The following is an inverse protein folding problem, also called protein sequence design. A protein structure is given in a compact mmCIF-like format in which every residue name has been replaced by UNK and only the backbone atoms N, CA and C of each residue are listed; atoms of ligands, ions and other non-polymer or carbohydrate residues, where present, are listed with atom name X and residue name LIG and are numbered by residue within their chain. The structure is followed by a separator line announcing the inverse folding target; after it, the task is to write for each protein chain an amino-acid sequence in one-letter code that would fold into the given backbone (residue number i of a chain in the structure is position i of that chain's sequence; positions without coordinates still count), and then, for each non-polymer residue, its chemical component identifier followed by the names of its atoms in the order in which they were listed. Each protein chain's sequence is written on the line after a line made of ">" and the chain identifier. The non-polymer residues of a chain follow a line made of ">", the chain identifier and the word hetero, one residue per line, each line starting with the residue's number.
data_IF_745802833763
#
_entry.id   IF_745802833763
#
_cell.length_a   1.000
_cell.length_b   1.000
_cell.length_c   1.000
_cell.angle_alpha   90.00
_cell.angle_beta   90.00
_cell.angle_gamma   90.00
#
_symmetry.space_group_name_H-M   'P 1'
#
loop_
_entity.id
_entity.type
_entity.pdbx_description
1 polymer ?
#
# COMPACT_ATOMS: atom_id res chain seq x y z
N UNK A 1 14.20 -8.13 11.27
CA UNK A 1 14.55 -6.40 10.67
C UNK A 1 13.81 -6.61 9.38
N UNK A 2 12.79 -5.71 9.83
CA UNK A 2 11.84 -5.71 8.44
C UNK A 2 11.70 -4.45 7.57
N UNK A 3 11.79 -4.78 6.63
CA UNK A 3 12.02 -3.89 5.84
C UNK A 3 10.41 -3.19 5.45
N UNK A 4 10.69 -1.54 6.16
CA UNK A 4 9.56 -1.02 6.12
C UNK A 4 8.76 -0.38 4.57
N UNK A 5 7.14 -0.38 4.32
CA UNK A 5 7.49 0.48 3.25
C UNK A 5 7.68 1.63 2.92
N UNK A 6 7.83 1.80 1.38
CA UNK A 6 7.88 3.86 0.71
C UNK A 6 7.36 4.18 1.68
N UNK A 7 7.72 5.63 1.99
CA UNK A 7 7.74 6.72 2.32
C UNK A 7 7.98 7.44 1.10
N UNK A 8 7.23 8.69 0.75
CA UNK A 8 7.16 9.26 -0.86
C UNK A 8 8.37 9.72 -1.32
N UNK A 9 9.02 9.62 -2.46
CA UNK A 9 9.66 9.48 -3.05
C UNK A 9 10.25 11.23 -3.27
N UNK A 10 9.79 12.27 -2.11
CA UNK A 10 9.91 13.80 -2.39
C UNK A 10 10.84 14.37 -1.34
N UNK A 11 10.75 13.91 -0.24
CA UNK A 11 11.16 14.24 1.30
C UNK A 11 12.47 14.02 1.37
N UNK A 12 13.30 15.33 1.11
CA UNK A 12 15.63 15.63 1.96
C UNK A 12 14.76 15.42 3.18
N UNK A 13 15.69 14.47 3.71
CA UNK A 13 16.05 13.85 4.97
C UNK A 13 17.53 14.71 5.56
N UNK A 14 17.69 15.77 5.55
CA UNK A 14 18.70 16.63 6.07
C UNK A 14 19.54 15.89 7.36
N UNK A 15 18.60 15.26 8.46
CA UNK A 15 19.46 15.14 8.66
C UNK A 15 20.54 13.58 9.07
N UNK A 16 20.21 12.95 7.65
CA UNK A 16 21.41 12.31 7.00
C UNK A 16 22.95 12.52 6.50
N UNK A 17 22.99 12.78 7.64
CA UNK A 17 24.61 13.73 6.90
C UNK A 17 25.85 12.77 7.62
N UNK A 18 25.63 11.27 7.58
CA UNK A 18 27.16 10.14 7.19
C UNK A 18 26.92 9.87 6.14
N UNK A 19 27.74 9.40 5.40
CA UNK A 19 27.66 8.72 4.56
C UNK A 19 28.67 7.20 4.62
N UNK A 20 28.25 6.50 4.08
CA UNK A 20 29.03 5.09 3.98
C UNK A 20 30.01 4.55 2.67
N UNK A 21 31.32 5.17 2.88
CA UNK A 21 32.53 4.53 1.84
C UNK A 21 32.79 2.83 2.28
N UNK A 22 32.63 2.48 0.78
CA UNK A 22 33.51 1.05 0.67
C UNK A 22 34.60 1.00 0.33
N UNK A 23 35.69 0.49 1.27
CA UNK A 23 37.09 0.42 1.33
C UNK A 23 37.37 -1.24 1.29
N UNK A 24 37.74 -1.72 0.31
CA UNK A 24 38.50 -2.86 0.50
C UNK A 24 36.95 -4.12 0.93
N UNK A 25 37.58 -4.90 2.24
CA UNK A 25 36.84 -5.81 3.12
C UNK A 25 35.97 -5.23 3.75
N UNK A 26 36.58 -3.51 4.05
CA UNK A 26 35.62 -2.81 4.56
C UNK A 26 34.63 -1.45 4.54
N UNK A 27 34.51 -0.76 5.27
CA UNK A 27 33.67 0.63 5.25
C UNK A 27 34.09 1.27 5.73
N UNK A 28 34.36 3.01 6.31
CA UNK A 28 34.43 4.14 6.76
C UNK A 28 33.57 5.01 6.51
N UNK A 29 33.11 5.92 7.17
CA UNK A 29 32.16 6.90 7.43
C UNK A 29 32.76 8.31 6.95
N UNK A 30 31.55 9.10 6.72
CA UNK A 30 32.33 10.41 5.93
C UNK A 30 30.73 11.58 6.62
N UNK A 31 31.41 12.43 7.36
CA UNK A 31 30.22 13.02 7.16
C UNK A 31 29.74 14.37 5.58
N UNK A 32 28.71 14.53 5.72
CA UNK A 32 28.22 15.72 4.07
C UNK A 32 29.38 16.81 4.17
N UNK A 33 29.84 17.02 5.17
CA UNK A 33 31.09 18.39 5.06
C UNK A 33 32.93 17.55 4.46
N UNK A 34 32.71 16.32 3.99
CA UNK A 34 33.62 15.54 3.79
C UNK A 34 34.78 15.08 4.90
N UNK A 35 34.44 15.50 6.14
CA UNK A 35 35.20 15.06 7.03
C UNK A 35 35.06 13.32 7.57
N UNK A 36 36.25 12.79 7.69
CA UNK A 36 36.17 11.37 8.32
C UNK A 36 35.14 11.07 9.67
N UNK A 37 34.59 10.32 10.11
CA UNK A 37 34.22 9.84 11.02
C UNK A 37 34.71 9.40 12.12
N UNK A 38 35.68 9.95 12.88
CA UNK A 38 36.49 8.94 13.60
C UNK A 38 36.18 8.91 15.76
N UNK A 39 35.46 9.67 15.53
CA UNK A 39 35.04 9.41 17.11
C UNK A 39 33.89 8.39 17.61
N UNK A 40 34.86 7.75 18.18
CA UNK A 40 34.46 5.94 18.58
C UNK A 40 33.25 5.80 19.02
N UNK A 41 32.23 7.29 19.84
CA UNK A 41 30.83 6.98 20.42
C UNK A 41 29.53 6.64 18.78
N UNK A 42 29.89 7.15 17.62
CA UNK A 42 29.25 7.32 16.33
C UNK A 42 29.66 6.12 15.89
N UNK A 43 30.69 5.55 15.81
CA UNK A 43 31.29 4.66 15.01
C UNK A 43 30.67 2.93 15.68
N UNK A 44 30.86 3.04 17.13
CA UNK A 44 30.13 1.93 18.06
C UNK A 44 27.90 2.11 17.41
N UNK A 45 28.08 3.46 17.36
CA UNK A 45 26.34 3.29 17.42
C UNK A 45 26.05 3.35 15.66
N UNK A 46 26.76 3.44 15.03
CA UNK A 46 27.07 2.74 13.28
C UNK A 46 26.66 1.17 13.18
N UNK A 47 27.56 0.74 14.35
CA UNK A 47 27.95 -0.55 14.12
C UNK A 47 26.38 -1.52 14.81
N UNK A 48 25.96 -0.32 15.50
CA UNK A 48 24.81 -1.22 16.65
C UNK A 48 23.50 -0.73 15.87
N UNK A 49 23.62 -0.10 14.26
CA UNK A 49 22.38 0.26 13.52
C UNK A 49 22.36 -1.58 12.69
N UNK A 50 23.42 -2.35 12.52
CA UNK A 50 23.36 -3.68 12.07
C UNK A 50 23.50 -3.54 10.91
N UNK A 51 23.54 -2.25 9.98
CA UNK A 51 22.97 -1.45 8.19
C UNK A 51 23.63 -2.74 7.87
N UNK A 52 22.65 -3.31 6.86
CA UNK A 52 22.95 -4.58 6.16
C UNK A 52 24.40 -4.92 5.37
N UNK A 53 25.74 -5.23 4.64
CA UNK A 53 26.54 -5.27 4.23
C UNK A 53 26.11 -4.80 2.72
N UNK A 54 25.15 -5.44 2.04
CA UNK A 54 24.92 -5.60 0.74
C UNK A 54 24.43 -4.26 0.29
N UNK A 55 23.93 -3.25 1.24
CA UNK A 55 23.24 -2.08 0.84
C UNK A 55 24.31 -1.24 -0.01
N UNK A 56 24.23 -0.24 -1.34
CA UNK A 56 24.99 0.76 -1.66
C UNK A 56 24.14 2.19 -1.25
N UNK A 57 25.16 3.10 -1.34
CA UNK A 57 24.59 4.29 -1.09
C UNK A 57 24.13 4.47 -0.20
N UNK A 58 24.59 4.18 1.27
CA UNK A 58 24.17 4.41 2.72
C UNK A 58 24.18 5.54 3.28
N UNK A 59 23.42 6.28 3.01
CA UNK A 59 23.39 7.33 4.56
C UNK A 59 22.97 6.80 5.47
N UNK A 60 23.04 8.20 6.80
CA UNK A 60 23.21 7.38 8.38
C UNK A 60 22.91 8.52 8.70
N UNK A 61 21.76 8.70 9.42
CA UNK A 61 21.45 9.92 10.85
C UNK A 61 22.60 10.09 11.15
N UNK A 62 22.95 11.55 11.91
CA UNK A 62 23.54 11.83 13.21
C UNK A 62 22.86 11.94 14.03
N UNK A 63 21.74 11.95 14.64
CA UNK A 63 20.90 11.98 15.41
C UNK A 63 20.45 10.82 15.84
N UNK A 64 20.77 10.49 17.22
CA UNK A 64 20.29 8.81 17.78
C UNK A 64 18.65 8.53 17.64
N UNK A 65 18.00 9.95 18.06
CA UNK A 65 16.88 10.10 18.11
C UNK A 65 15.42 10.15 16.99
N UNK A 66 16.41 10.83 15.73
CA UNK A 66 15.61 10.49 14.44
C UNK A 66 14.93 9.20 14.52
N UNK A 67 13.66 9.48 13.37
CA UNK A 67 12.68 8.40 13.20
C UNK A 67 13.49 7.36 12.30
N UNK A 68 14.09 7.58 11.10
CA UNK A 68 14.86 7.11 9.95
C UNK A 68 16.25 7.48 10.15
N UNK A 69 17.10 6.14 10.76
CA UNK A 69 18.65 5.77 11.17
C UNK A 69 19.31 6.00 10.34
N UNK A 70 18.71 4.64 9.16
CA UNK A 70 19.52 5.18 7.26
C UNK A 70 18.85 4.60 6.44
N UNK A 71 19.65 5.14 5.29
CA UNK A 71 19.01 4.83 4.03
C UNK A 71 19.66 4.05 3.16
N UNK A 72 19.53 3.10 2.58
CA UNK A 72 20.26 2.93 1.37
C UNK A 72 19.72 1.94 -0.04
N UNK A 73 20.12 2.01 -0.90
CA UNK A 73 20.01 0.41 -2.01
C UNK A 73 19.99 -0.74 -1.72
N UNK A 74 19.39 -1.72 -1.85
CA UNK A 74 19.43 -3.27 -1.78
C UNK A 74 20.42 -3.81 -2.95
N UNK A 75 20.53 -5.15 -3.03
CA UNK A 75 20.75 -5.66 -4.56
C UNK A 75 20.28 -5.11 -5.56
N UNK A 76 18.54 -4.92 -5.54
CA UNK A 76 17.92 -4.80 -6.66
C UNK A 76 17.79 -3.37 -7.05
N UNK A 77 18.73 -2.36 -6.26
CA UNK A 77 18.23 -1.19 -6.36
C UNK A 77 17.36 -0.25 -5.89
N UNK A 78 16.90 -1.26 -5.06
CA UNK A 78 15.63 -0.40 -4.38
C UNK A 78 16.02 0.12 -2.82
N UNK A 79 15.51 1.62 -2.84
CA UNK A 79 15.48 2.02 -1.70
C UNK A 79 15.44 1.61 -0.34
N UNK A 80 15.86 1.40 0.62
CA UNK A 80 15.28 0.70 1.89
C UNK A 80 15.81 1.43 3.41
N UNK A 81 15.12 1.12 4.14
CA UNK A 81 15.14 2.37 5.21
C UNK A 81 15.11 1.66 6.55
N UNK A 82 16.34 2.07 7.29
CA UNK A 82 16.24 1.58 8.92
C UNK A 82 15.67 2.57 9.71
N UNK A 83 14.64 1.76 10.39
CA UNK A 83 13.99 3.09 11.95
C UNK A 83 14.43 2.79 12.66
N UNK A 84 14.31 4.26 13.64
CA UNK A 84 15.00 3.63 15.12
C UNK A 84 13.74 3.05 15.64
N UNK A 85 14.26 2.00 16.68
CA UNK A 85 13.81 0.53 17.42
C UNK A 85 11.83 1.23 18.21
N UNK A 86 12.23 2.52 18.88
CA UNK A 86 11.12 3.28 19.93
C UNK A 86 10.26 3.65 18.73
N UNK A 87 10.50 4.28 17.08
CA UNK A 87 10.07 4.56 16.45
C UNK A 87 8.65 3.92 15.59
N UNK A 88 9.20 2.35 15.80
CA UNK A 88 7.91 1.43 15.65
C UNK A 88 7.18 1.26 16.33
N UNK A 89 7.19 1.43 17.59
CA UNK A 89 6.70 1.21 19.13
C UNK A 89 5.13 2.25 19.09
N UNK A 90 6.04 3.38 18.47
CA UNK A 90 5.04 4.68 18.35
C UNK A 90 4.22 4.51 17.09
N UNK A 91 4.43 4.20 16.26
CA UNK A 91 3.72 4.17 15.20
C UNK A 91 2.72 3.05 15.47
N UNK A 92 3.16 1.60 16.21
CA UNK A 92 2.03 1.30 16.39
C UNK A 92 0.91 1.55 17.26
N UNK A 93 1.18 2.58 17.98
CA UNK A 93 0.38 3.26 19.18
C UNK A 93 -0.22 4.20 18.09
N UNK A 94 -0.09 4.61 17.25
CA UNK A 94 -1.32 5.68 16.76
C UNK A 94 -1.37 4.73 15.37
N UNK A 95 -1.34 3.70 14.67
CA UNK A 95 -1.50 2.72 13.88
C UNK A 95 -3.12 2.47 14.75
N UNK A 96 -2.70 1.77 15.94
CA UNK A 96 -3.98 1.07 17.01
C UNK A 96 -5.05 2.36 16.76
N UNK A 97 -4.98 3.22 17.21
CA UNK A 97 -5.97 4.61 17.52
C UNK A 97 -6.42 4.70 16.01
N UNK A 98 -5.69 5.11 14.84
CA UNK A 98 -6.56 5.07 13.76
C UNK A 98 -6.96 4.14 13.33
N UNK A 99 -6.74 2.84 13.03
CA UNK A 99 -7.84 1.53 13.18
C UNK A 99 -8.49 2.01 13.98
N UNK A 100 -9.09 2.27 15.45
CA UNK A 100 -9.80 2.02 16.00
C UNK A 100 -10.90 3.37 15.42
N UNK A 101 -10.67 4.59 15.11
CA UNK A 101 -10.96 5.13 14.42
C UNK A 101 -11.81 5.18 12.99
N UNK A 102 -11.12 4.29 11.96
CA UNK A 102 -11.57 3.77 10.73
C UNK A 102 -12.49 3.04 11.06
N UNK A 103 -12.64 1.76 11.91
CA UNK A 103 -13.92 0.79 12.85
C UNK A 103 -14.95 1.39 12.94
N UNK A 104 -14.88 2.96 13.87
CA UNK A 104 -15.98 3.77 14.23
C UNK A 104 -16.92 4.16 12.99
N UNK A 105 -15.85 4.88 11.92
CA UNK A 105 -16.93 5.44 10.60
C UNK A 105 -17.26 4.11 9.19
N UNK A 106 -16.41 3.17 9.36
CA UNK A 106 -16.39 2.46 8.00
C UNK A 106 -18.21 1.81 7.93
N UNK A 107 -18.98 1.44 9.26
CA UNK A 107 -20.09 1.25 8.86
C UNK A 107 -21.08 2.73 8.00
N UNK A 108 -21.05 3.91 8.46
CA UNK A 108 -21.83 5.12 7.95
C UNK A 108 -21.21 4.76 6.19
N UNK A 109 -19.78 4.66 6.05
CA UNK A 109 -19.07 5.04 4.67
C UNK A 109 -19.61 3.80 3.80
N UNK A 110 -19.74 2.90 4.48
CA UNK A 110 -20.27 1.60 3.62
C UNK A 110 -21.89 1.40 3.32
N UNK A 111 -22.82 2.00 4.19
CA UNK A 111 -23.69 2.47 3.80
C UNK A 111 -24.43 3.57 2.75
N UNK A 112 -23.45 4.77 2.50
CA UNK A 112 -22.87 5.69 1.78
C UNK A 112 -22.44 4.99 -0.06
N UNK A 113 -21.57 4.34 0.68
CA UNK A 113 -21.05 3.52 -0.55
C UNK A 113 -22.15 2.22 -1.55
N UNK A 114 -23.30 1.74 -0.75
CA UNK A 114 -23.63 0.85 -1.31
C UNK A 114 -24.83 1.66 -1.97
N UNK A 115 -25.55 2.85 -1.42
CA UNK A 115 -26.42 4.02 -1.95
C UNK A 115 -25.65 4.46 -3.46
N UNK A 116 -24.35 4.97 -3.34
CA UNK A 116 -23.38 5.31 -4.23
C UNK A 116 -23.41 4.15 -5.82
N UNK A 117 -23.71 2.99 -5.14
CA UNK A 117 -23.54 2.05 -6.41
C UNK A 117 -24.62 1.65 -6.71
N UNK A 118 -26.00 1.86 -6.72
CA UNK A 118 -26.78 1.78 -6.95
C UNK A 118 -27.22 2.48 -8.23
N UNK A 119 -26.29 3.63 -8.67
CA UNK A 119 -26.76 4.45 -9.07
C UNK A 119 -26.42 3.53 -10.91
N UNK A 120 -27.38 3.68 -12.17
CA UNK A 120 -27.19 3.53 -13.38
C UNK A 120 -25.76 3.84 -14.20
N UNK A 121 -25.06 4.87 -14.06
CA UNK A 121 -24.29 5.21 -14.58
C UNK A 121 -23.09 4.89 -13.79
N UNK A 122 -22.04 4.48 -14.70
CA UNK A 122 -20.36 3.86 -14.45
C UNK A 122 -19.94 5.37 -13.94
N UNK A 123 -19.86 5.97 -13.04
CA UNK A 123 -18.92 7.57 -12.80
C UNK A 123 -18.08 6.74 -12.10
N UNK A 124 -17.27 7.77 -11.52
CA UNK A 124 -16.08 8.00 -10.79
C UNK A 124 -15.87 7.36 -9.69
N UNK A 125 -17.28 8.17 -9.20
CA UNK A 125 -17.91 7.78 -7.74
C UNK A 125 -18.01 6.46 -7.26
N UNK A 126 -19.33 5.95 -8.51
CA UNK A 126 -19.52 4.63 -8.44
C UNK A 126 -18.56 3.87 -8.18
N UNK A 127 -17.95 3.54 -9.30
CA UNK A 127 -16.85 2.81 -9.58
C UNK A 127 -15.71 3.28 -8.03
N UNK A 128 -15.19 4.03 -7.46
CA UNK A 128 -14.59 4.12 -6.77
C UNK A 128 -15.24 3.50 -5.12
N UNK A 129 -16.43 3.45 -4.94
CA UNK A 129 -17.70 3.26 -4.08
C UNK A 129 -18.05 1.30 -4.11
N UNK A 130 -17.81 1.08 -5.47
CA UNK A 130 -17.42 -0.66 -5.08
C UNK A 130 -16.45 -0.83 -5.24
N UNK A 131 -15.06 -0.66 -5.79
CA UNK A 131 -13.65 -0.77 -4.84
C UNK A 131 -13.76 -1.03 -3.89
N UNK A 132 -14.11 0.10 -2.75
CA UNK A 132 -14.26 -0.01 -1.91
C UNK A 132 -14.48 -0.76 -1.11
N UNK A 133 -15.98 -0.70 -1.16
CA UNK A 133 -16.44 -1.82 -0.76
C UNK A 133 -16.14 -3.46 -0.68
N UNK A 134 -15.38 -3.73 -1.99
CA UNK A 134 -14.53 -5.01 -2.83
C UNK A 134 -13.37 -4.93 -1.65
N UNK A 135 -12.58 -4.23 -1.45
CA UNK A 135 -11.46 -3.74 -0.18
C UNK A 135 -12.32 -4.44 1.14
N UNK A 136 -13.28 -3.69 1.15
CA UNK A 136 -13.96 -4.00 2.84
C UNK A 136 -14.45 -5.78 3.16
N UNK A 137 -15.39 -5.78 1.62
CA UNK A 137 -15.38 -7.44 1.93
C UNK A 137 -14.38 -8.42 1.63
N UNK A 138 -13.10 -8.16 0.68
CA UNK A 138 -12.10 -9.18 0.36
C UNK A 138 -11.32 -8.95 1.32
N UNK A 139 -10.63 -7.86 1.79
CA UNK A 139 -9.63 -7.70 2.70
C UNK A 139 -8.35 -7.61 1.81
N UNK A 140 -8.28 -7.54 0.38
CA UNK A 140 -7.63 -7.89 -0.89
C UNK A 140 -6.43 -6.17 -0.69
N UNK A 141 -5.25 -6.42 -0.88
CA UNK A 141 -4.88 -5.19 -1.57
C UNK A 141 -5.59 -4.64 -3.18
N UNK A 142 -5.50 -3.01 -2.90
CA UNK A 142 -5.86 -2.26 -3.99
C UNK A 142 -4.87 -2.59 -5.40
N UNK A 143 -3.71 -2.50 -4.85
CA UNK A 143 -3.34 -2.78 -6.19
C UNK A 143 -2.17 -1.40 -6.45
N UNK A 144 -1.18 -1.36 -7.24
CA UNK A 144 -0.61 -0.14 -8.36
C UNK A 144 -0.27 -0.55 -9.72
N UNK A 145 -0.94 0.56 -10.76
CA UNK A 145 -0.17 -0.27 -12.15
C UNK A 145 0.92 0.09 -12.25
N UNK A 146 1.76 0.70 -11.82
CA UNK A 146 3.25 0.61 -11.72
C UNK A 146 4.19 -0.46 -11.30
N UNK A 147 3.63 -0.99 -10.45
CA UNK A 147 4.28 -2.27 -10.09
C UNK A 147 3.59 -3.36 -10.22
N UNK A 148 2.75 -3.43 -11.27
CA UNK A 148 1.43 -4.79 -11.85
C UNK A 148 2.40 -4.77 -13.26
N UNK A 149 2.56 -3.88 -14.28
CA UNK A 149 3.62 -3.72 -15.01
C UNK A 149 4.70 -4.68 -14.98
N UNK A 150 5.49 -4.13 -14.15
CA UNK A 150 6.77 -4.87 -13.74
C UNK A 150 6.76 -5.94 -13.48
N UNK A 151 6.14 -6.32 -12.64
CA UNK A 151 6.27 -7.47 -11.56
C UNK A 151 5.26 -7.93 -11.67
N UNK A 152 4.51 -9.00 -12.86
CA UNK A 152 3.47 -9.31 -13.11
C UNK A 152 2.61 -9.77 -12.28
N UNK A 153 2.40 -9.17 -10.73
CA UNK A 153 1.55 -9.31 -9.67
C UNK A 153 0.45 -7.88 -9.80
N UNK A 154 -0.55 -8.34 -9.37
CA UNK A 154 -2.09 -7.55 -9.20
C UNK A 154 -3.00 -7.18 -7.83
N UNK A 155 -3.18 -6.08 -7.67
CA UNK A 155 -4.12 -5.98 -6.83
C UNK A 155 -5.49 -5.68 -7.48
N UNK A 156 -6.61 -5.26 -6.47
CA UNK A 156 -8.03 -4.60 -7.12
C UNK A 156 -8.11 -4.12 -8.19
N UNK A 157 -6.99 -2.51 -8.25
CA UNK A 157 -7.77 -1.98 -9.13
C UNK A 157 -6.98 -2.29 -10.70
N UNK A 158 -5.83 -3.41 -10.27
CA UNK A 158 -5.04 -4.15 -11.68
C UNK A 158 -5.38 -5.79 -11.86
N UNK A 159 -6.42 -5.67 -11.43
CA UNK A 159 -7.35 -6.73 -11.68
C UNK A 159 -7.72 -6.61 -13.38
N UNK A 160 -7.91 -7.79 -14.48
CA UNK A 160 -8.52 -7.91 -15.64
C UNK A 160 -9.27 -9.19 -15.52
N UNK A 161 -10.04 -8.86 -16.84
CA UNK A 161 -11.22 -10.20 -17.16
C UNK A 161 -10.54 -11.29 -17.24
N UNK A 162 -9.57 -11.56 -17.66
CA UNK A 162 -8.70 -12.67 -17.72
C UNK A 162 -8.21 -13.43 -16.43
N UNK A 163 -8.88 -12.39 -15.42
CA UNK A 163 -8.36 -12.95 -13.82
C UNK A 163 -9.90 -13.79 -13.31
N UNK A 164 -11.38 -13.25 -14.19
CA UNK A 164 -12.38 -13.76 -13.42
C UNK A 164 -12.30 -15.25 -14.00
N UNK A 165 -12.93 -16.48 -13.13
CA UNK A 165 -12.89 -18.09 -13.35
C UNK A 165 -14.23 -17.97 -13.69
N UNK A 166 -15.23 -17.66 -12.45
CA UNK A 166 -16.78 -17.42 -12.46
C UNK A 166 -17.03 -16.13 -11.92
N UNK A 167 -18.18 -15.93 -13.00
CA UNK A 167 -18.76 -14.88 -12.61
C UNK A 167 -20.58 -15.20 -12.55
N UNK A 168 -21.23 -14.71 -11.92
CA UNK A 168 -23.25 -15.19 -12.25
C UNK A 168 -23.11 -13.84 -11.21
N UNK A 169 -24.84 -13.75 -11.51
CA UNK A 169 -25.63 -12.51 -10.55
C UNK A 169 -25.23 -13.09 -8.66
N UNK A 170 -25.01 -13.88 -8.60
CA UNK A 170 -24.97 -14.17 -6.82
C UNK A 170 -23.37 -14.60 -6.41
N UNK A 171 -22.56 -15.00 -7.47
CA UNK A 171 -21.08 -15.27 -7.18
C UNK A 171 -19.82 -15.21 -8.06
N UNK A 172 -19.35 -14.29 -7.71
CA UNK A 172 -17.63 -13.94 -8.83
C UNK A 172 -16.76 -14.77 -8.20
N UNK A 173 -15.85 -15.59 -8.90
CA UNK A 173 -14.82 -16.00 -8.51
C UNK A 173 -13.28 -15.42 -9.06
N UNK A 174 -12.62 -14.85 -8.50
CA UNK A 174 -11.30 -13.98 -9.36
C UNK A 174 -9.84 -14.82 -8.54
N UNK A 175 -9.00 -15.28 -9.70
CA UNK A 175 -7.20 -15.79 -9.55
C UNK A 175 -6.59 -15.43 -9.95
N UNK A 176 -5.30 -14.73 -9.68
CA UNK A 176 -4.01 -13.53 -9.83
C UNK A 176 -3.34 -13.97 -9.03
N UNK A 177 -1.87 -13.78 -9.60
CA UNK A 177 -0.82 -13.59 -9.03
C UNK A 177 -0.65 -12.44 -8.28
N UNK A 178 -0.88 -12.36 -6.92
CA UNK A 178 -0.40 -11.61 -5.91
C UNK A 178 0.94 -10.79 -5.50
N UNK A 179 1.39 -10.01 -4.79
CA UNK A 179 2.53 -9.52 -4.26
C UNK A 179 3.19 -10.99 -3.49
N UNK A 180 4.57 -10.96 -4.43
CA UNK A 180 5.59 -11.83 -4.40
C UNK A 180 5.06 -13.08 -4.82
N UNK A 181 4.28 -12.81 -5.90
CA UNK A 181 4.36 -13.71 -7.07
C UNK A 181 3.14 -15.10 -6.89
N UNK A 182 2.53 -14.80 -5.40
CA UNK A 182 1.54 -15.82 -4.54
C UNK A 182 0.31 -15.95 -5.61
N UNK A 183 0.05 -17.50 -5.82
CA UNK A 183 -1.63 -17.20 -6.28
C UNK A 183 -2.73 -16.80 -5.46
N UNK A 184 -3.36 -16.05 -5.50
CA UNK A 184 -4.69 -15.34 -4.79
C UNK A 184 -5.86 -16.03 -5.64
N UNK A 185 -7.21 -16.48 -4.93
CA UNK A 185 -8.33 -16.74 -5.52
C UNK A 185 -9.00 -15.93 -4.23
N UNK A 186 -9.99 -14.98 -4.81
CA UNK A 186 -11.05 -14.89 -4.07
C UNK A 186 -12.40 -14.90 -4.62
N UNK A 187 -13.21 -15.02 -3.60
CA UNK A 187 -15.05 -15.32 -4.12
C UNK A 187 -15.66 -14.24 -3.29
N UNK A 188 -16.60 -13.82 -4.31
CA UNK A 188 -17.46 -12.74 -3.76
C UNK A 188 -18.65 -13.35 -3.65
N UNK A 189 -19.39 -13.73 -2.84
CA UNK A 189 -20.88 -13.59 -2.55
C UNK A 189 -22.39 -13.16 -2.03
N UNK A 190 -21.34 -11.65 -1.70
CA UNK A 190 -23.04 -10.94 -1.37
C UNK A 190 -23.35 -10.51 -3.22
N UNK A 191 -24.49 -10.91 -3.33
CA UNK A 191 -25.51 -10.64 -4.40
C UNK A 191 -24.86 -9.20 -4.95
N UNK A 192 -25.23 -8.04 -4.29
CA UNK A 192 -25.07 -6.87 -4.71
C UNK A 192 -23.95 -6.55 -5.47
N UNK A 193 -22.86 -7.17 -4.76
CA UNK A 193 -21.33 -7.32 -5.29
C UNK A 193 -20.72 -7.78 -6.13
N UNK A 194 -21.55 -9.12 -6.35
CA UNK A 194 -21.55 -10.36 -7.45
C UNK A 194 -22.15 -9.90 -8.91
N UNK A 195 -23.08 -9.24 -8.74
CA UNK A 195 -24.00 -8.57 -9.70
C UNK A 195 -23.27 -7.06 -10.42
N UNK A 196 -22.36 -6.90 -9.94
CA UNK A 196 -22.05 -4.96 -10.13
C UNK A 196 -20.66 -5.69 -11.10
N UNK A 197 -20.09 -6.64 -10.05
CA UNK A 197 -18.74 -7.17 -10.82
C UNK A 197 -18.58 -7.81 -11.78
N UNK A 198 -20.12 -8.68 -12.22
CA UNK A 198 -20.74 -9.37 -13.47
C UNK A 198 -20.68 -8.19 -14.09
N UNK A 199 -21.35 -7.07 -14.22
CA UNK A 199 -21.20 -5.65 -15.14
C UNK A 199 -19.82 -5.34 -15.53
N UNK A 200 -19.06 -5.34 -14.50
CA UNK A 200 -17.66 -4.91 -14.97
C UNK A 200 -17.62 -5.79 -15.65
N UNK A 201 -17.15 -7.05 -15.73
CA UNK A 201 -17.09 -7.70 -16.86
C UNK A 201 -17.48 -7.69 -18.00
N UNK A 202 -18.69 -7.09 -18.49
CA UNK A 202 -18.91 -6.62 -19.66
C UNK A 202 -18.94 -5.19 -20.80
N UNK A 203 -18.17 -4.69 -19.25
CA UNK A 203 -17.59 -3.41 -19.68
C UNK A 203 -16.68 -3.30 -21.42
N UNK A 204 -16.49 -2.14 -21.54
CA UNK A 204 -15.00 -2.27 -22.29
C UNK A 204 -13.70 -2.55 -21.91
N UNK A 205 -12.47 -2.51 -22.51
CA UNK A 205 -11.37 -2.62 -21.88
C UNK A 205 -10.43 -3.49 -21.41
N UNK A 206 -9.94 -3.39 -20.76
CA UNK A 206 -8.55 -4.98 -19.74
C UNK A 206 -9.10 -4.82 -19.11
N UNK A 207 -9.06 -3.93 -18.44
CA UNK A 207 -8.96 -3.41 -16.42
C UNK A 207 -10.24 -4.08 -15.92
N UNK A 208 -10.87 -4.54 -15.00
CA UNK A 208 -11.83 -5.02 -14.54
C UNK A 208 -12.88 -3.88 -13.79
N UNK A 209 -12.34 -2.79 -13.56
CA UNK A 209 -12.57 -1.94 -12.94
C UNK A 209 -12.56 -0.41 -13.41
N UNK A 210 -13.81 -0.49 -14.27
CA UNK A 210 -13.44 1.18 -15.33
C UNK A 210 -14.83 1.99 -14.94
N UNK A 211 -14.67 3.11 -14.96
CA UNK A 211 -15.89 4.32 -15.36
C UNK A 211 -16.04 4.85 -16.72
N UNK A 212 -16.69 5.67 -16.90
CA UNK A 212 -17.05 6.46 -18.15
C UNK A 212 -16.67 8.26 -17.64
N UNK A 213 -16.58 9.19 -18.78
CA UNK A 213 -16.45 9.61 -19.15
C UNK A 213 -17.82 10.93 -19.42
N UNK A 214 -17.36 12.20 -19.37
CA UNK A 214 -18.86 12.94 -20.46
C UNK A 214 -18.88 13.02 -21.72
N UNK A 215 -18.01 12.19 -22.36
CA UNK A 215 -17.40 12.32 -23.39
C UNK A 215 -17.84 10.59 -24.06
N UNK A 216 -18.25 9.82 -23.12
CA UNK A 216 -18.30 8.47 -23.37
C UNK A 216 -17.78 7.71 -23.44
N UNK A 217 -16.06 8.36 -23.17
CA UNK A 217 -14.98 7.27 -23.36
C UNK A 217 -14.51 6.76 -21.95
N UNK A 218 -14.06 5.39 -22.05
CA UNK A 218 -13.75 4.58 -20.82
C UNK A 218 -12.45 4.45 -20.16
N UNK A 219 -12.16 5.30 -18.96
CA UNK A 219 -10.87 5.00 -18.21
C UNK A 219 -11.06 3.85 -16.99
N UNK A 220 -9.34 3.19 -17.02
CA UNK A 220 -9.53 2.70 -15.85
C UNK A 220 -8.91 3.55 -14.67
N UNK A 221 -9.38 2.30 -13.60
CA UNK A 221 -9.94 3.15 -12.21
C UNK A 221 -8.61 2.74 -11.78
N UNK A 222 -7.97 3.63 -10.99
CA UNK A 222 -6.28 3.21 -10.32
C UNK A 222 -6.54 3.77 -8.66
N UNK A 223 -5.32 3.08 -8.10
CA UNK A 223 -5.40 3.27 -6.70
C UNK A 223 -5.07 4.50 -5.99
N UNK A 224 -5.28 5.63 -7.09
CA UNK A 224 -5.43 6.81 -6.43
C UNK A 224 -6.29 7.70 -6.79
N UNK A 225 -7.52 7.45 -7.42
CA UNK A 225 -8.65 7.68 -7.44
C UNK A 225 -9.28 7.27 -6.42
N UNK A 226 -9.14 5.83 -6.07
CA UNK A 226 -10.24 5.97 -5.05
C UNK A 226 -9.68 5.93 -3.59
N UNK A 227 -7.84 6.28 -3.37
CA UNK A 227 -7.61 6.95 -2.03
C UNK A 227 -8.51 8.33 -1.86
N UNK A 228 -8.21 9.06 -2.76
CA UNK A 228 -8.67 10.31 -3.29
C UNK A 228 -10.38 10.64 -2.89
N UNK A 229 -11.10 9.12 -3.11
CA UNK A 229 -12.23 9.43 -3.02
C UNK A 229 -12.66 8.79 -1.11
N UNK A 230 -11.66 8.49 -0.93
CA UNK A 230 -11.43 7.99 0.71
C UNK A 230 -11.72 8.89 1.10
N UNK A 231 -10.24 9.94 0.94
CA UNK A 231 -10.11 11.38 1.52
C UNK A 231 -10.91 12.20 1.67
N UNK A 232 -11.76 12.15 0.72
CA UNK A 232 -13.13 12.80 0.30
C UNK A 232 -14.30 13.34 1.02
N UNK A 233 -14.83 11.72 1.73
CA UNK A 233 -15.88 11.31 2.51
C UNK A 233 -15.48 10.19 3.38
N UNK A 234 -14.16 9.60 3.76
CA UNK A 234 -13.79 9.19 5.31
C UNK A 234 -12.63 10.13 5.86
N UNK A 235 -12.39 10.72 5.11
CA UNK A 235 -10.73 11.94 5.62
C UNK A 235 -10.05 11.58 5.11
N UNK A 236 -8.91 12.69 5.01
CA UNK A 236 -7.29 12.25 4.88
C UNK A 236 -6.91 11.49 5.73
N UNK A 237 -7.22 11.17 6.73
CA UNK A 237 -6.48 10.31 7.89
C UNK A 237 -6.51 8.87 7.58
N UNK A 238 -7.38 8.60 6.09
CA UNK A 238 -7.70 7.62 5.78
C UNK A 238 -7.01 7.17 4.40
N UNK A 239 -7.34 6.07 4.04
CA UNK A 239 -6.81 5.30 2.88
C UNK A 239 -7.28 3.88 2.66
N UNK A 240 -6.52 3.28 1.05
CA UNK A 240 -7.17 1.99 0.65
C UNK A 240 -6.16 0.62 1.80
N UNK A 241 -5.54 1.15 2.74
CA UNK A 241 -4.31 0.11 2.87
C UNK A 241 -5.25 0.29 4.91
N UNK A 242 -6.01 0.87 4.98
CA UNK A 242 -7.01 1.06 6.27
C UNK A 242 -7.98 -0.10 6.23
N UNK A 243 -8.41 -0.55 4.90
CA UNK A 243 -9.50 -1.54 4.32
C UNK A 243 -8.78 -2.70 4.66
N UNK A 244 -7.12 -3.36 3.93
CA UNK A 244 -6.54 -4.03 4.36
C UNK A 244 -5.91 -4.95 5.62
N UNK A 245 -5.78 -3.40 6.60
CA UNK A 245 -5.63 -3.60 7.57
C UNK A 245 -6.64 -4.03 9.02
N UNK A 246 -7.88 -3.70 8.54
CA UNK A 246 -8.73 -4.28 9.42
C UNK A 246 -9.32 -4.76 8.96
N UNK A 247 -9.86 -5.84 7.58
CA UNK A 247 -9.95 -6.77 7.11
C UNK A 247 -8.81 -8.31 7.75
N UNK A 248 -7.64 -8.16 7.46
CA UNK A 248 -6.60 -8.92 8.60
C UNK A 248 -6.69 -8.88 9.60
N UNK A 249 -7.44 -8.12 10.23
CA UNK A 249 -7.48 -8.28 11.89
C UNK A 249 -9.09 -8.90 11.60
N UNK A 250 -9.93 -8.39 11.54
CA UNK A 250 -11.38 -9.23 11.52
C UNK A 250 -11.33 -10.76 11.31
N UNK A 251 -10.62 -11.19 10.15
CA UNK A 251 -10.13 -12.21 9.67
C UNK A 251 -9.36 -12.96 11.11
N UNK A 252 -9.03 -11.76 12.01
CA UNK A 252 -8.45 -12.62 13.35
C UNK A 252 -9.29 -12.37 14.67
N UNK A 253 -10.55 -12.12 14.31
CA UNK A 253 -11.12 -11.95 15.63
C UNK A 253 -12.64 -12.37 15.26
N UNK A 254 -12.85 -12.77 13.98
CA UNK A 254 -14.39 -12.78 13.62
C UNK A 254 -14.29 -13.72 12.20
N UNK A 255 -15.08 -14.66 11.77
CA UNK A 255 -16.58 -14.98 12.17
C UNK A 255 -17.48 -13.97 13.67
N UNK A 256 -18.23 -13.06 13.21
CA UNK A 256 -19.15 -12.87 13.56
C UNK A 256 -20.25 -13.18 12.97
N UNK A 257 -21.65 -13.00 13.82
CA UNK A 257 -22.86 -13.60 13.36
C UNK A 257 -23.66 -13.12 11.80
#
# INVERSE_FOLDING_TARGET
>A
MTIGQVVDGSMRHPHLTIKRIACGKGAYYRYTSGRKVEGQRVLRRIKSLAIPPNWKSVTISRDPKASIQAIGLDAKGRKQYLYHPDWHKQQQVEKFKRLTLFGQKVPEFREFCRALVSGEQWTIERASALVCLLLDYTGVRIGNAQYSKENNTYGLTTLRRKHVQEATLEKVSLEYSGKHSKRRTITIDDPLLASLVCECTQLQGYSLFRYQLSDGSWCDIHSEDVNDFIHAHLGESFSCKDFSNLGGQSICTAKLP
#
